data_IF_341836241931
#
_entry.id   IF_341836241931
#
_cell.length_a   1.000
_cell.length_b   1.000
_cell.length_c   1.000
_cell.angle_alpha   90.00
_cell.angle_beta   90.00
_cell.angle_gamma   90.00
#
_symmetry.space_group_name_H-M   'P 1'
#
loop_
_entity.id
_entity.type
_entity.pdbx_description
1 polymer ?
#
# COMPACT_ATOMS: atom_id res chain seq x y z
N UNK A 1 4.05 -23.85 42.36
CA UNK A 1 3.80 -22.96 43.18
C UNK A 1 4.91 -21.64 43.72
N UNK A 2 6.39 -22.76 43.38
CA UNK A 2 7.54 -22.15 43.80
C UNK A 2 8.00 -20.91 43.17
N UNK A 3 7.76 -20.82 41.61
CA UNK A 3 8.03 -19.65 40.58
C UNK A 3 7.34 -18.35 40.71
N UNK A 4 5.79 -18.55 41.55
CA UNK A 4 4.82 -17.23 41.75
C UNK A 4 5.65 -16.44 42.84
N UNK A 5 5.70 -16.78 44.02
CA UNK A 5 6.53 -16.85 45.02
C UNK A 5 7.53 -16.38 45.32
N UNK A 6 8.26 -16.72 44.16
CA UNK A 6 9.81 -15.90 44.04
C UNK A 6 9.72 -14.30 43.01
N UNK A 7 8.75 -14.71 41.83
CA UNK A 7 8.35 -13.88 40.94
C UNK A 7 7.65 -12.65 42.29
N UNK A 8 6.82 -12.74 42.89
CA UNK A 8 6.43 -11.47 44.33
C UNK A 8 7.05 -11.25 45.35
N UNK A 9 8.31 -11.65 45.40
CA UNK A 9 9.53 -11.66 45.96
C UNK A 9 10.58 -10.56 44.95
N UNK A 10 10.46 -10.44 43.81
CA UNK A 10 11.12 -10.08 43.17
C UNK A 10 10.87 -8.86 42.72
N UNK A 11 9.52 -8.44 42.94
CA UNK A 11 8.80 -7.22 42.56
C UNK A 11 8.13 -7.68 41.24
N UNK A 12 7.77 -8.66 40.54
CA UNK A 12 7.01 -8.62 39.54
C UNK A 12 5.93 -8.91 39.74
N UNK A 13 4.93 -8.07 38.66
CA UNK A 13 3.46 -8.21 38.79
C UNK A 13 2.71 -9.57 38.21
N UNK A 14 2.10 -10.15 39.42
CA UNK A 14 1.56 -12.03 38.94
C UNK A 14 -0.08 -11.87 38.95
N UNK A 15 -0.31 -12.62 37.87
CA UNK A 15 -1.37 -13.08 37.77
C UNK A 15 -1.75 -14.15 38.00
N UNK A 16 -2.94 -14.80 38.70
CA UNK A 16 -3.22 -15.41 39.42
C UNK A 16 -4.38 -16.27 38.93
N UNK A 17 -5.11 -15.96 37.80
CA UNK A 17 -6.32 -16.49 37.37
C UNK A 17 -6.38 -15.82 35.61
N UNK A 18 -6.44 -16.55 34.47
CA UNK A 18 -6.66 -16.34 33.29
C UNK A 18 -7.94 -15.40 32.84
N UNK A 19 -9.14 -15.69 34.00
CA UNK A 19 -10.28 -14.46 34.02
C UNK A 19 -10.34 -13.25 34.31
N UNK A 20 -8.76 -12.78 34.90
CA UNK A 20 -8.37 -10.94 34.99
C UNK A 20 -7.43 -10.84 34.24
N UNK A 21 -7.45 -11.19 32.73
CA UNK A 21 -6.61 -11.19 31.79
C UNK A 21 -7.74 -10.29 30.36
N UNK A 22 -7.62 -9.05 30.17
CA UNK A 22 -8.63 -8.71 29.01
C UNK A 22 -7.30 -7.98 27.91
N UNK A 23 -7.32 -9.13 27.08
CA UNK A 23 -6.18 -9.15 26.10
C UNK A 23 -6.68 -7.95 24.71
N UNK A 24 -6.00 -7.18 24.78
CA UNK A 24 -5.58 -6.08 24.05
C UNK A 24 -5.09 -6.13 22.32
N UNK A 25 -6.09 -6.49 21.82
CA UNK A 25 -6.07 -7.14 19.75
C UNK A 25 -4.46 -6.46 19.37
N UNK A 26 -3.84 -5.25 20.55
CA UNK A 26 -2.91 -4.81 19.35
C UNK A 26 -1.38 -5.07 20.16
N UNK A 27 -1.81 -4.94 20.91
CA UNK A 27 -0.35 -5.52 22.27
C UNK A 27 0.10 -7.22 21.53
N UNK A 28 -0.98 -8.13 21.49
CA UNK A 28 -1.10 -9.40 20.81
C UNK A 28 -0.11 -9.65 19.71
N UNK A 29 0.01 -8.73 19.10
CA UNK A 29 0.53 -8.45 17.59
C UNK A 29 1.69 -8.07 17.55
N UNK A 30 2.40 -7.29 18.88
CA UNK A 30 3.90 -6.61 18.37
C UNK A 30 5.00 -8.11 19.12
N UNK A 31 4.48 -9.03 19.39
CA UNK A 31 5.42 -9.78 19.35
C UNK A 31 5.40 -11.17 18.97
N UNK A 32 6.52 -12.03 17.64
CA UNK A 32 6.32 -12.95 16.73
C UNK A 32 5.74 -14.08 17.96
N UNK A 33 4.86 -15.17 16.96
CA UNK A 33 4.34 -16.22 17.31
C UNK A 33 5.45 -17.19 17.85
N UNK A 34 6.69 -17.21 17.79
CA UNK A 34 7.68 -18.06 18.02
C UNK A 34 8.34 -17.94 19.42
N UNK A 35 7.80 -16.64 19.43
CA UNK A 35 8.55 -16.26 21.30
C UNK A 35 7.37 -17.05 22.14
N UNK A 36 7.86 -17.74 23.12
CA UNK A 36 7.25 -17.69 24.41
C UNK A 36 6.82 -16.71 25.20
N UNK A 37 6.11 -15.56 24.55
CA UNK A 37 5.66 -14.27 25.58
C UNK A 37 4.53 -13.80 24.86
N UNK A 38 3.57 -13.67 25.54
CA UNK A 38 2.07 -13.36 25.02
C UNK A 38 2.26 -11.79 25.57
N UNK A 39 2.35 -10.71 24.57
CA UNK A 39 1.47 -9.54 24.68
C UNK A 39 0.18 -9.03 24.93
N UNK A 40 -0.16 -8.56 26.31
CA UNK A 40 -1.54 -8.98 26.91
C UNK A 40 -2.07 -7.02 27.26
N UNK A 41 -0.98 -6.26 27.34
CA UNK A 41 -1.97 -4.42 27.13
C UNK A 41 -0.60 -3.98 26.49
N UNK A 42 -1.46 -2.76 25.98
CA UNK A 42 -0.52 -1.84 25.87
C UNK A 42 -1.04 -0.66 25.67
N UNK A 43 -0.01 0.03 27.11
CA UNK A 43 -0.26 1.53 28.12
C UNK A 43 0.66 2.33 27.63
N UNK A 44 0.30 3.00 26.48
CA UNK A 44 1.74 4.40 26.06
C UNK A 44 2.28 3.62 25.56
N UNK A 45 3.98 3.91 25.43
CA UNK A 45 4.66 3.03 24.74
C UNK A 45 5.50 2.21 25.82
N UNK A 46 4.10 1.46 26.65
CA UNK A 46 4.86 0.39 26.87
C UNK A 46 4.29 -1.04 27.24
N UNK A 47 4.80 -2.25 26.74
CA UNK A 47 3.91 -3.48 26.08
C UNK A 47 4.14 -4.10 27.59
N UNK A 48 3.13 -4.39 27.95
CA UNK A 48 2.98 -5.14 29.01
C UNK A 48 2.92 -6.76 28.32
N UNK A 49 4.04 -7.53 29.10
CA UNK A 49 4.29 -8.68 28.44
C UNK A 49 3.73 -10.14 29.73
N UNK A 50 3.33 -11.30 29.12
CA UNK A 50 2.87 -12.37 29.75
C UNK A 50 4.13 -13.46 29.74
N UNK A 51 4.85 -13.91 31.28
CA UNK A 51 5.43 -15.00 31.03
C UNK A 51 5.15 -15.81 32.10
N UNK A 52 5.33 -17.56 32.09
CA UNK A 52 5.27 -18.24 32.86
C UNK A 52 6.71 -18.25 33.45
N UNK A 53 7.39 -17.36 33.24
CA UNK A 53 8.70 -18.03 34.64
C UNK A 53 9.45 -16.17 34.54
N UNK A 54 10.29 -15.93 35.01
CA UNK A 54 11.38 -15.05 35.72
C UNK A 54 12.18 -15.11 34.68
N UNK A 55 12.32 -13.67 33.54
CA UNK A 55 13.04 -13.54 32.17
C UNK A 55 14.71 -13.09 32.76
N UNK A 56 15.45 -14.06 32.25
CA UNK A 56 16.74 -13.30 32.86
C UNK A 56 17.25 -11.81 32.35
N UNK A 57 18.04 -11.11 32.64
CA UNK A 57 18.22 -9.86 32.13
C UNK A 57 18.40 -9.95 30.43
N UNK A 58 19.31 -11.16 29.86
CA UNK A 58 19.85 -11.41 28.13
C UNK A 58 18.02 -11.38 27.66
N UNK A 59 17.27 -12.01 28.00
CA UNK A 59 15.82 -12.37 27.57
C UNK A 59 14.74 -11.25 27.35
N UNK A 60 15.19 -9.93 28.57
CA UNK A 60 14.11 -9.29 28.88
C UNK A 60 14.85 -8.43 27.30
N UNK A 61 15.95 -7.90 27.54
CA UNK A 61 16.45 -6.92 26.26
C UNK A 61 16.03 -7.59 24.96
N UNK A 62 16.17 -8.93 24.75
CA UNK A 62 15.77 -9.43 23.68
C UNK A 62 14.29 -9.22 23.42
N UNK A 63 13.27 -9.54 24.18
CA UNK A 63 12.10 -9.17 24.24
C UNK A 63 12.14 -7.91 23.92
N UNK A 64 12.22 -6.58 24.79
CA UNK A 64 12.52 -5.41 24.22
C UNK A 64 12.70 -4.79 23.24
N UNK A 65 14.10 -5.61 22.93
CA UNK A 65 14.70 -5.27 21.62
C UNK A 65 13.50 -5.72 19.97
N UNK A 66 12.58 -6.75 20.46
CA UNK A 66 11.65 -7.57 19.61
C UNK A 66 10.33 -6.90 19.38
N UNK A 67 9.74 -6.15 20.74
CA UNK A 67 8.69 -4.84 20.47
C UNK A 67 9.31 -3.75 20.26
N UNK A 68 10.68 -3.35 20.41
CA UNK A 68 10.78 -2.47 19.55
C UNK A 68 10.16 -1.39 20.26
N UNK A 69 9.80 -1.54 21.65
CA UNK A 69 9.54 -0.49 22.97
C UNK A 69 9.55 -1.22 24.22
N UNK A 70 9.30 0.04 25.80
CA UNK A 70 9.52 -0.78 26.56
C UNK A 70 8.83 -1.64 26.77
N UNK A 71 8.64 -2.78 27.45
CA UNK A 71 8.26 -3.98 28.04
C UNK A 71 8.04 -3.66 29.87
N UNK A 72 6.67 -3.99 30.46
CA UNK A 72 6.59 -4.00 31.66
C UNK A 72 6.02 -5.68 31.63
N UNK A 73 6.86 -6.53 32.82
CA UNK A 73 6.65 -8.05 32.84
C UNK A 73 5.54 -8.27 34.09
N UNK A 74 4.58 -9.27 33.21
CA UNK A 74 3.94 -10.35 33.80
C UNK A 74 3.98 -11.17 34.14
N UNK A 75 4.12 -12.22 35.72
CA UNK A 75 4.47 -13.52 35.40
C UNK A 75 2.91 -14.42 35.81
N UNK A 76 3.18 -15.62 35.48
CA UNK A 76 1.95 -16.37 35.91
C UNK A 76 2.63 -17.89 36.14
N UNK A 77 1.52 -18.92 36.61
CA UNK A 77 2.00 -20.16 36.47
C UNK A 77 1.66 -20.82 35.16
N UNK A 78 2.80 -22.18 34.86
CA UNK A 78 2.61 -22.69 33.48
C UNK A 78 1.27 -23.02 32.86
N UNK A 79 0.61 -23.66 33.83
CA UNK A 79 -0.58 -24.22 33.48
C UNK A 79 -1.49 -22.50 32.88
N UNK A 80 -1.68 -21.74 33.78
CA UNK A 80 -2.60 -20.47 33.27
C UNK A 80 -1.79 -20.10 32.22
N UNK A 81 -0.83 -19.39 32.30
CA UNK A 81 0.15 -19.26 30.72
C UNK A 81 -0.77 -19.93 29.68
N UNK A 82 -0.26 -21.57 29.31
CA UNK A 82 -0.74 -22.19 28.43
C UNK A 82 -2.65 -21.84 28.15
N UNK A 83 -2.99 -21.74 28.81
CA UNK A 83 -4.35 -21.88 28.79
C UNK A 83 -4.69 -20.33 28.54
N UNK A 84 -3.80 -19.12 28.57
CA UNK A 84 -4.05 -17.67 27.58
C UNK A 84 -3.71 -17.75 26.43
N UNK A 85 -2.64 -18.77 26.25
CA UNK A 85 -1.69 -18.84 24.82
C UNK A 85 -2.26 -19.50 24.31
N UNK A 86 -3.30 -21.04 24.50
CA UNK A 86 -4.17 -21.59 24.09
C UNK A 86 -5.58 -20.84 23.44
N UNK A 87 -6.27 -19.94 24.39
CA UNK A 87 -7.44 -18.78 24.45
C UNK A 87 -7.02 -17.77 23.16
N UNK A 88 -5.69 -17.79 23.18
CA UNK A 88 -5.17 -16.47 22.36
C UNK A 88 -4.91 -17.09 20.86
N UNK A 89 -4.04 -18.43 20.77
CA UNK A 89 -3.93 -18.98 19.95
C UNK A 89 -5.84 -19.21 19.24
N UNK A 90 -6.32 -19.92 19.75
CA UNK A 90 -7.86 -20.28 19.22
C UNK A 90 -8.30 -18.80 18.91
N UNK A 91 -8.12 -17.35 19.41
CA UNK A 91 -9.21 -16.31 19.09
C UNK A 91 -7.82 -15.96 17.96
N UNK A 92 -7.15 -16.60 17.24
CA UNK A 92 -5.96 -16.45 16.10
C UNK A 92 -6.61 -17.62 15.48
N UNK A 93 -6.85 -18.37 15.64
CA UNK A 93 -7.12 -20.08 14.62
C UNK A 93 -9.07 -19.77 14.93
N UNK A 94 -9.37 -19.28 15.28
CA UNK A 94 -11.14 -18.84 15.05
C UNK A 94 -11.71 -18.74 13.83
N UNK A 95 -11.22 -18.76 12.85
CA UNK A 95 -11.40 -18.93 11.73
C UNK A 95 -11.88 -20.36 11.33
N UNK A 96 -13.42 -20.34 11.03
CA UNK A 96 -14.15 -21.44 10.34
C UNK A 96 -13.23 -22.43 9.71
N UNK A 97 -13.22 -23.89 10.33
CA UNK A 97 -12.55 -24.59 9.52
C UNK A 97 -12.39 -24.93 7.94
N UNK A 98 -13.35 -23.56 7.11
CA UNK A 98 -12.97 -23.90 6.04
C UNK A 98 -12.05 -22.65 5.95
N UNK A 99 -12.51 -21.46 6.19
CA UNK A 99 -12.00 -20.33 5.58
C UNK A 99 -10.58 -20.32 6.10
N UNK A 100 -9.94 -20.22 7.26
CA UNK A 100 -8.35 -20.45 7.88
C UNK A 100 -7.70 -21.22 6.95
N UNK A 101 -8.17 -22.37 6.62
CA UNK A 101 -6.90 -23.52 6.28
C UNK A 101 -6.84 -22.69 4.49
N UNK A 102 -7.75 -22.42 3.99
CA UNK A 102 -7.96 -21.98 2.51
C UNK A 102 -7.10 -20.79 2.80
N UNK A 103 -7.28 -19.50 3.31
CA UNK A 103 -6.45 -18.47 3.36
C UNK A 103 -4.76 -19.14 3.81
N UNK A 104 -4.62 -20.05 4.57
CA UNK A 104 -3.28 -20.04 4.64
C UNK A 104 -2.48 -20.84 3.03
N UNK A 105 -3.14 -22.34 2.56
CA UNK A 105 -3.56 -22.81 1.73
C UNK A 105 -3.00 -21.60 0.72
N UNK A 106 -3.66 -20.35 0.02
CA UNK A 106 -3.51 -19.53 -0.96
C UNK A 106 -2.06 -18.79 -0.31
N UNK A 107 -1.62 -18.65 1.04
CA UNK A 107 -0.72 -18.16 0.77
C UNK A 107 0.16 -18.79 0.64
N UNK A 108 0.54 -19.84 1.15
CA UNK A 108 1.69 -20.95 0.79
C UNK A 108 2.05 -21.55 -0.75
N UNK A 109 0.61 -21.10 -1.65
CA UNK A 109 0.71 -21.18 -3.11
C UNK A 109 0.92 -19.96 -3.90
N UNK A 110 1.47 -18.74 -3.03
CA UNK A 110 1.58 -18.04 -3.30
C UNK A 110 0.42 -16.68 -4.66
N UNK A 111 -0.82 -17.22 -4.04
CA UNK A 111 -2.28 -16.61 -4.65
C UNK A 111 -2.13 -15.47 -4.65
N UNK A 112 -2.43 -14.58 -5.44
CA UNK A 112 -3.03 -13.26 -5.43
C UNK A 112 -4.70 -13.41 -4.60
N UNK A 113 -5.36 -14.22 -5.19
CA UNK A 113 -6.48 -14.51 -4.71
C UNK A 113 -7.19 -15.55 -4.28
N UNK A 114 -8.73 -15.38 -3.44
CA UNK A 114 -9.20 -16.75 -3.07
C UNK A 114 -10.59 -16.57 -3.56
N UNK A 115 -10.84 -17.34 -4.07
CA UNK A 115 -12.61 -17.46 -3.78
C UNK A 115 -13.41 -18.48 -3.44
N UNK A 116 -14.70 -18.46 -2.71
CA UNK A 116 -15.33 -19.21 -2.04
C UNK A 116 -16.49 -18.54 -2.52
N UNK A 117 -17.09 -20.55 -2.87
CA UNK A 117 -18.75 -20.72 -3.39
C UNK A 117 -19.06 -21.46 -3.20
N UNK A 118 -20.40 -21.79 -2.94
CA UNK A 118 -21.27 -22.87 -2.97
C UNK A 118 -21.03 -24.14 -4.45
N UNK A 119 -20.81 -24.98 -3.61
CA UNK A 119 -20.73 -25.89 -4.42
C UNK A 119 -19.33 -26.60 -5.26
N UNK A 120 -18.64 -25.79 -5.09
CA UNK A 120 -17.34 -25.34 -5.52
C UNK A 120 -16.41 -25.33 -4.81
N UNK A 121 -15.33 -26.42 -4.44
CA UNK A 121 -13.97 -26.37 -3.57
C UNK A 121 -13.42 -25.27 -3.87
N UNK A 122 -12.70 -24.38 -2.51
CA UNK A 122 -12.39 -23.12 -2.88
C UNK A 122 -11.56 -23.06 -3.63
N UNK A 123 -11.14 -21.79 -4.38
CA UNK A 123 -10.35 -21.81 -5.98
C UNK A 123 -9.33 -20.36 -5.40
N UNK A 124 -8.17 -20.53 -5.98
CA UNK A 124 -7.03 -19.83 -6.11
C UNK A 124 -6.65 -19.50 -7.19
N UNK A 125 -6.33 -18.31 -7.45
CA UNK A 125 -5.03 -17.40 -8.33
C UNK A 125 -3.64 -17.44 -7.84
N UNK A 126 -3.29 -18.15 -9.01
CA UNK A 126 -2.08 -18.50 -8.86
C UNK A 126 -1.28 -18.24 -10.42
N UNK A 127 -0.28 -16.86 -10.30
CA UNK A 127 0.08 -16.60 -11.56
C UNK A 127 -1.04 -16.48 -12.87
N UNK A 128 -2.30 -15.76 -12.39
CA UNK A 128 -3.06 -15.23 -13.15
C UNK A 128 -4.26 -16.24 -13.55
N UNK A 129 -4.00 -17.83 -13.27
CA UNK A 129 -5.01 -18.85 -13.38
C UNK A 129 -5.85 -19.05 -12.19
N UNK A 130 -6.86 -19.66 -12.27
CA UNK A 130 -7.67 -20.14 -11.25
C UNK A 130 -7.34 -21.53 -11.09
N UNK A 131 -7.29 -21.92 -10.09
CA UNK A 131 -7.23 -22.96 -9.56
C UNK A 131 -7.90 -23.71 -8.45
N UNK A 132 -8.62 -24.77 -8.67
CA UNK A 132 -8.99 -25.00 -6.99
C UNK A 132 -7.88 -25.95 -6.47
N UNK A 133 -8.35 -25.50 -4.91
CA UNK A 133 -7.21 -25.77 -3.74
C UNK A 133 -7.54 -27.71 -3.92
N UNK A 134 -6.50 -28.47 -4.12
CA UNK A 134 -6.70 -30.08 -3.84
C UNK A 134 -6.76 -30.76 -2.27
N UNK A 135 -7.52 -31.57 -2.30
CA UNK A 135 -7.63 -32.12 -1.29
C UNK A 135 -9.30 -31.53 -0.83
N UNK A 136 -9.90 -30.61 -1.18
CA UNK A 136 -10.87 -30.22 -0.60
C UNK A 136 -11.99 -30.53 -1.60
N UNK A 137 -13.18 -30.85 -0.83
CA UNK A 137 -14.41 -30.66 -0.94
C UNK A 137 -15.35 -29.60 -1.55
N UNK A 138 -16.40 -30.16 -2.28
CA UNK A 138 -17.44 -28.18 -2.64
C UNK A 138 -18.01 -28.35 -1.12
N UNK A 139 -17.80 -27.09 -0.92
CA UNK A 139 -18.20 -26.04 0.20
C UNK A 139 -19.81 -25.99 0.08
N UNK A 140 -20.57 -26.19 1.14
CA UNK A 140 -21.64 -26.28 1.69
C UNK A 140 -22.25 -24.76 2.24
N UNK A 141 -23.73 -23.96 1.83
CA UNK A 141 -24.17 -23.00 2.52
C UNK A 141 -23.84 -22.44 4.05
N UNK A 142 -23.58 -23.66 4.98
CA UNK A 142 -23.25 -23.84 6.31
C UNK A 142 -21.79 -23.41 6.43
N UNK A 143 -21.06 -23.40 5.39
CA UNK A 143 -19.04 -23.50 5.38
C UNK A 143 -19.10 -21.68 5.00
N UNK A 144 -20.18 -20.96 3.98
CA UNK A 144 -20.32 -19.82 3.64
C UNK A 144 -20.88 -19.00 4.62
N UNK A 145 -21.54 -19.39 5.37
CA UNK A 145 -22.51 -18.98 6.38
C UNK A 145 -21.53 -18.32 7.25
N UNK A 146 -20.85 -19.42 7.79
CA UNK A 146 -19.83 -19.49 8.73
C UNK A 146 -18.56 -18.64 8.52
N UNK A 147 -18.06 -18.53 7.58
CA UNK A 147 -17.19 -17.86 6.33
C UNK A 147 -17.76 -16.79 6.72
N UNK A 148 -18.69 -16.26 6.16
CA UNK A 148 -19.71 -14.85 6.15
C UNK A 148 -19.62 -14.15 8.19
N UNK A 149 -19.95 -14.71 8.52
CA UNK A 149 -19.82 -14.69 9.92
C UNK A 149 -18.70 -14.25 10.49
N UNK A 150 -17.64 -15.22 10.27
CA UNK A 150 -16.20 -14.48 10.86
C UNK A 150 -15.69 -13.29 10.19
N UNK A 151 -16.13 -13.07 8.70
CA UNK A 151 -15.54 -11.94 7.97
C UNK A 151 -16.13 -10.55 8.45
N UNK A 152 -17.56 -10.55 8.71
CA UNK A 152 -18.07 -9.47 9.35
C UNK A 152 -17.82 -9.12 11.11
N UNK A 153 -17.69 -10.09 11.69
CA UNK A 153 -17.91 -10.24 13.03
C UNK A 153 -18.69 -9.47 13.93
N UNK A 154 -19.15 -8.15 14.55
CA UNK A 154 -19.94 -7.45 15.34
C UNK A 154 -21.44 -7.43 14.03
N UNK A 155 -20.78 -7.21 12.89
CA UNK A 155 -21.70 -6.97 12.00
C UNK A 155 -22.52 -8.05 11.27
N UNK A 156 -22.16 -9.15 11.59
CA UNK A 156 -22.90 -10.73 11.20
C UNK A 156 -24.62 -10.66 11.25
N UNK A 157 -24.94 -9.35 12.62
CA UNK A 157 -26.23 -9.68 12.70
C UNK A 157 -26.94 -9.45 11.48
N UNK A 158 -26.76 -7.94 10.96
CA UNK A 158 -27.22 -7.52 9.93
C UNK A 158 -26.97 -8.57 8.41
N UNK A 159 -26.54 -9.89 8.69
CA UNK A 159 -26.63 -10.78 7.33
C UNK A 159 -28.38 -11.51 7.19
N UNK A 160 -28.69 -11.31 8.31
CA UNK A 160 -30.15 -12.34 8.63
C UNK A 160 -31.47 -11.07 7.89
N UNK A 161 -31.58 -9.79 7.89
CA UNK A 161 -32.25 -9.16 7.43
C UNK A 161 -32.48 -8.37 6.30
N UNK A 162 -31.31 -8.41 5.22
CA UNK A 162 -31.16 -7.93 4.53
C UNK A 162 -31.19 -9.07 3.38
N UNK A 163 -31.89 -8.80 1.93
CA UNK A 163 -32.65 -9.43 0.97
C UNK A 163 -31.40 -9.78 0.05
N UNK A 164 -30.64 -8.33 0.27
CA UNK A 164 -29.43 -8.25 -1.28
C UNK A 164 -27.89 -8.19 0.48
N UNK A 165 -27.02 -8.61 -0.10
CA UNK A 165 -25.68 -8.55 0.65
C UNK A 165 -24.65 -7.86 -0.69
N UNK A 166 -23.76 -7.06 -0.11
CA UNK A 166 -22.72 -6.57 -0.78
C UNK A 166 -21.65 -6.05 -0.17
N UNK A 167 -20.78 -6.64 0.49
CA UNK A 167 -19.86 -5.77 1.76
C UNK A 167 -18.44 -6.22 1.07
N UNK A 168 -18.07 -4.31 1.17
CA UNK A 168 -16.48 -4.64 0.93
C UNK A 168 -15.64 -4.27 2.50
N UNK A 169 -14.79 -4.96 2.22
CA UNK A 169 -13.87 -5.01 3.10
C UNK A 169 -12.72 -5.77 3.21
N UNK A 170 -12.15 -5.68 4.50
CA UNK A 170 -10.95 -6.27 5.02
C UNK A 170 -10.51 -6.85 6.56
N UNK A 171 -10.01 -7.88 6.35
CA UNK A 171 -10.09 -9.07 7.39
C UNK A 171 -7.92 -9.08 7.98
N UNK A 172 -7.83 -9.69 8.64
CA UNK A 172 -6.01 -9.87 8.93
C UNK A 172 -5.88 -11.38 9.69
N UNK A 173 -5.61 -11.84 9.31
CA UNK A 173 -5.44 -13.67 9.09
C UNK A 173 -4.01 -13.66 9.17
N UNK A 174 -3.51 -14.68 10.71
CA UNK A 174 -1.75 -14.78 10.83
C UNK A 174 -0.99 -13.76 10.41
N UNK A 175 -1.26 -12.45 10.71
CA UNK A 175 -0.69 -11.72 9.98
C UNK A 175 -0.56 -10.83 8.25
N UNK A 176 -1.08 -11.74 7.71
CA UNK A 176 -1.70 -11.10 6.51
C UNK A 176 -3.06 -10.49 6.08
N UNK A 177 -3.07 -9.25 5.90
CA UNK A 177 -3.91 -8.73 5.01
C UNK A 177 -4.85 -9.17 3.93
N UNK A 178 -5.99 -9.27 4.15
CA UNK A 178 -6.92 -9.67 2.75
C UNK A 178 -7.97 -8.66 2.72
N UNK A 179 -8.37 -8.11 1.35
CA UNK A 179 -9.74 -7.09 1.18
C UNK A 179 -11.00 -8.54 0.66
N UNK A 180 -11.51 -8.05 0.94
CA UNK A 180 -12.71 -9.17 0.86
C UNK A 180 -14.00 -8.45 0.37
N UNK A 181 -14.71 -9.25 -0.49
CA UNK A 181 -15.74 -8.89 -1.04
C UNK A 181 -16.84 -9.87 -1.26
N UNK A 182 -17.62 -9.96 -0.08
CA UNK A 182 -18.94 -10.96 0.19
C UNK A 182 -20.09 -10.15 0.06
N UNK A 183 -20.54 -11.25 -1.15
CA UNK A 183 -21.88 -10.98 -1.76
C UNK A 183 -22.90 -12.07 -2.21
N UNK A 184 -24.43 -11.98 -2.41
CA UNK A 184 -24.68 -12.98 -2.77
C UNK A 184 -25.01 -13.49 -4.29
N UNK A 185 -24.73 -14.58 -4.82
CA UNK A 185 -24.61 -14.95 -6.04
C UNK A 185 -25.77 -16.08 -6.09
N UNK A 186 -27.23 -15.99 -6.84
CA UNK A 186 -28.07 -17.33 -6.94
C UNK A 186 -28.10 -17.72 -5.74
N UNK A 187 -28.88 -17.12 -4.85
CA UNK A 187 -29.74 -16.54 -3.39
C UNK A 187 -28.68 -17.40 -2.52
N UNK A 188 -27.28 -18.07 -2.91
CA UNK A 188 -26.32 -18.42 -2.06
C UNK A 188 -24.98 -17.37 -1.62
N UNK A 189 -24.30 -17.41 -0.60
CA UNK A 189 -23.09 -16.30 -0.11
C UNK A 189 -21.83 -16.83 -1.01
N UNK A 190 -20.93 -16.10 -1.59
CA UNK A 190 -19.98 -16.13 -2.00
C UNK A 190 -18.55 -15.39 -1.54
N UNK A 191 -17.38 -15.55 -1.33
CA UNK A 191 -16.35 -14.55 -0.92
C UNK A 191 -15.54 -14.52 -2.46
N UNK A 192 -14.74 -13.00 -2.17
CA UNK A 192 -13.47 -12.99 -3.40
C UNK A 192 -13.24 -12.07 -2.31
N UNK A 193 -11.48 -13.06 -1.85
CA UNK A 193 -10.70 -12.45 -0.74
C UNK A 193 -9.14 -12.36 -2.09
N UNK A 194 -8.94 -11.02 -1.66
CA UNK A 194 -7.34 -10.76 -2.46
C UNK A 194 -6.52 -10.43 -1.48
N UNK A 195 -5.03 -11.24 -1.53
CA UNK A 195 -4.52 -11.09 -0.52
C UNK A 195 -3.58 -9.90 -0.69
N UNK A 196 -3.51 -8.70 0.20
CA UNK A 196 -2.20 -7.31 0.15
C UNK A 196 -1.15 -8.22 0.19
N UNK A 197 -0.49 -7.44 -0.19
CA UNK A 197 1.46 -7.53 -0.15
C UNK A 197 1.48 -6.86 1.08
N UNK A 198 2.86 -7.60 1.58
CA UNK A 198 3.11 -6.74 2.54
C UNK A 198 5.02 -5.91 2.58
N UNK A 199 5.39 -6.41 1.18
CA UNK A 199 6.37 -5.60 0.70
C UNK A 199 5.97 -5.66 -1.15
N UNK A 200 6.14 -3.35 -0.95
CA UNK A 200 6.58 -3.50 -1.97
C UNK A 200 7.29 -3.68 -2.81
N UNK A 201 7.68 -4.02 -4.48
CA UNK A 201 8.69 -4.17 -5.01
C UNK A 201 9.63 -2.88 -4.81
N UNK A 202 10.93 -3.18 -5.47
CA UNK A 202 11.87 -1.64 -4.73
C UNK A 202 11.98 -1.15 -6.15
N UNK A 203 11.89 0.12 -5.86
CA UNK A 203 11.66 1.33 -7.38
C UNK A 203 12.17 1.16 -8.29
N UNK A 204 13.54 0.70 -8.45
CA UNK A 204 14.34 0.26 -9.40
C UNK A 204 13.73 -0.70 -10.10
N UNK A 205 13.21 -2.03 -9.63
CA UNK A 205 12.53 -2.62 -10.07
C UNK A 205 11.55 -2.79 -11.31
N UNK A 206 10.88 -1.00 -10.94
CA UNK A 206 9.68 -0.99 -11.66
C UNK A 206 9.75 -0.19 -13.14
N UNK A 207 11.03 -0.18 -13.29
CA UNK A 207 11.39 0.30 -14.76
C UNK A 207 11.06 1.85 -15.08
N UNK A 208 10.58 2.75 -13.54
CA UNK A 208 10.75 3.96 -13.72
C UNK A 208 11.97 5.04 -13.99
N UNK A 209 12.04 6.06 -14.33
CA UNK A 209 13.34 6.50 -14.63
C UNK A 209 14.09 6.59 -13.45
N UNK A 210 15.05 7.18 -12.93
CA UNK A 210 16.04 6.86 -11.77
C UNK A 210 15.46 8.45 -10.70
N UNK A 211 15.36 9.35 -11.78
CA UNK A 211 15.02 10.71 -11.31
C UNK A 211 13.28 10.01 -10.38
N UNK A 212 12.64 9.46 -10.67
CA UNK A 212 11.67 9.17 -9.67
C UNK A 212 12.17 8.78 -8.50
N UNK A 213 13.04 7.48 -8.42
CA UNK A 213 14.10 7.54 -7.19
C UNK A 213 13.86 8.60 -6.27
N UNK A 214 14.52 9.73 -7.15
CA UNK A 214 15.25 11.13 -6.27
C UNK A 214 14.06 12.04 -5.52
N UNK A 215 13.09 11.37 -5.87
CA UNK A 215 11.08 12.29 -5.52
C UNK A 215 11.60 11.55 -3.69
N UNK A 216 12.02 11.14 -3.00
CA UNK A 216 11.97 10.44 -2.06
C UNK A 216 12.98 11.22 -0.99
N UNK A 217 13.97 12.39 -1.60
CA UNK A 217 14.49 13.22 -1.03
C UNK A 217 14.22 14.49 -0.84
N UNK A 218 12.97 14.61 -1.15
CA UNK A 218 11.82 15.96 -1.05
C UNK A 218 11.36 15.85 0.16
N UNK A 219 11.44 16.85 0.63
CA UNK A 219 10.83 17.43 1.95
C UNK A 219 9.35 17.91 1.72
N UNK A 220 9.57 18.50 1.01
CA UNK A 220 7.64 19.59 0.14
C UNK A 220 7.23 19.26 -0.83
N UNK A 221 6.41 19.93 -1.14
CA UNK A 221 5.52 20.11 -2.02
C UNK A 221 4.59 18.88 -2.73
N UNK A 222 3.86 18.74 -3.96
CA UNK A 222 3.22 17.75 -4.82
C UNK A 222 3.57 17.15 -5.48
N UNK A 223 3.66 16.01 -5.54
CA UNK A 223 3.71 14.95 -6.50
C UNK A 223 3.09 13.97 -7.11
N UNK A 224 2.18 14.12 -8.28
CA UNK A 224 1.03 13.02 -8.42
C UNK A 224 1.57 12.19 -9.57
N UNK A 225 0.94 10.74 -9.55
CA UNK A 225 1.06 9.58 -10.08
C UNK A 225 -0.18 9.82 -10.79
N UNK A 226 0.02 9.77 -12.29
CA UNK A 226 -1.71 9.47 -13.06
C UNK A 226 -1.74 7.92 -13.61
N UNK A 227 -2.40 8.14 -14.94
CA UNK A 227 -2.90 7.10 -15.30
C UNK A 227 -4.50 5.73 -15.35
N UNK A 228 -4.35 5.20 -16.15
CA UNK A 228 -5.91 4.53 -15.96
C UNK A 228 -5.78 3.59 -14.48
N UNK A 229 -7.11 2.94 -14.36
CA UNK A 229 -7.11 2.08 -13.37
C UNK A 229 -6.22 1.06 -13.86
N UNK A 230 -5.41 0.53 -13.10
CA UNK A 230 -4.54 -1.04 -12.94
C UNK A 230 -3.06 -0.71 -13.69
N UNK A 231 -2.67 1.17 -13.93
CA UNK A 231 -1.20 1.13 -14.68
C UNK A 231 -0.34 1.37 -13.56
N UNK A 232 -0.37 0.69 -12.47
CA UNK A 232 0.42 0.79 -11.54
C UNK A 232 1.19 1.77 -10.86
N UNK A 233 -0.05 2.49 -10.45
CA UNK A 233 0.32 3.74 -9.86
C UNK A 233 0.68 3.72 -8.01
N UNK A 234 -0.65 3.01 -7.54
CA UNK A 234 -0.43 2.72 -6.08
C UNK A 234 0.92 1.82 -5.77
N UNK A 235 1.88 0.95 -6.47
CA UNK A 235 2.64 0.02 -6.60
C UNK A 235 3.75 1.00 -6.79
N UNK A 236 3.73 1.96 -7.48
CA UNK A 236 5.03 2.94 -7.33
C UNK A 236 5.30 4.33 -6.72
N UNK A 237 4.09 4.31 -6.06
CA UNK A 237 3.96 5.17 -4.56
C UNK A 237 4.31 4.38 -3.56
N UNK A 238 3.46 3.26 -3.39
CA UNK A 238 4.07 1.92 -2.10
C UNK A 238 5.57 1.80 -1.98
N UNK A 239 6.00 2.16 -3.22
CA UNK A 239 8.00 1.64 -3.31
C UNK A 239 8.43 3.09 -3.03
N UNK A 240 8.11 3.86 -3.59
CA UNK A 240 8.44 5.49 -3.14
C UNK A 240 8.17 5.63 -1.66
N UNK A 241 7.12 5.37 -0.79
CA UNK A 241 7.05 5.34 0.45
C UNK A 241 7.73 4.65 1.36
N UNK A 242 8.30 3.29 0.62
CA UNK A 242 8.99 2.27 1.34
C UNK A 242 10.36 2.94 1.47
N UNK A 243 10.91 3.43 0.48
CA UNK A 243 12.25 3.93 -0.08
C UNK A 243 12.47 5.27 0.80
N UNK A 244 11.37 6.08 1.20
CA UNK A 244 11.39 7.43 2.11
C UNK A 244 11.50 6.66 3.39
N UNK A 245 10.81 5.51 4.45
CA UNK A 245 10.75 4.83 5.37
C UNK A 245 11.70 4.17 5.57
N UNK A 246 12.85 3.47 4.67
CA UNK A 246 14.08 3.01 4.54
C UNK A 246 15.13 4.40 4.91
N UNK A 247 14.99 5.45 4.40
CA UNK A 247 16.12 6.09 4.19
C UNK A 247 15.97 7.72 5.25
N UNK A 248 14.89 7.53 5.54
CA UNK A 248 14.46 9.22 6.48
C UNK A 248 14.12 8.54 7.41
N UNK A 249 13.77 9.70 8.50
CA UNK A 249 13.65 9.88 9.69
C UNK A 249 12.36 10.81 9.77
N UNK A 250 11.29 10.49 9.57
CA UNK A 250 9.93 11.05 9.61
C UNK A 250 8.83 10.47 9.99
N UNK A 251 7.18 10.94 10.00
CA UNK A 251 6.25 10.50 10.02
C UNK A 251 5.80 10.60 8.59
N UNK A 252 5.33 9.35 8.19
CA UNK A 252 4.77 9.34 7.48
C UNK A 252 3.46 8.92 7.18
N UNK A 253 1.63 9.38 6.89
CA UNK A 253 0.66 9.37 6.49
C UNK A 253 -0.05 9.15 5.55
N UNK A 254 -0.70 8.18 5.61
CA UNK A 254 -1.39 7.49 4.26
C UNK A 254 -3.12 7.55 4.88
N UNK A 255 -3.62 8.15 3.19
CA UNK A 255 -5.15 7.83 3.20
C UNK A 255 -5.38 7.24 1.85
N UNK A 256 -6.20 6.06 1.90
CA UNK A 256 -6.37 5.19 0.95
C UNK A 256 -7.71 4.48 0.73
N UNK A 257 -8.36 3.77 -0.41
CA UNK A 257 -9.22 3.17 -0.72
C UNK A 257 -9.02 2.36 -1.46
N UNK A 258 -9.03 0.94 -1.05
CA UNK A 258 -8.38 0.57 0.17
C UNK A 258 -6.94 0.51 -0.04
N UNK A 259 -6.28 -0.19 1.13
CA UNK A 259 -4.74 -0.16 1.58
C UNK A 259 -4.26 -1.07 0.78
N UNK A 260 -3.60 -0.79 -0.23
CA UNK A 260 -3.18 -1.75 -1.33
C UNK A 260 -1.61 -2.97 -1.03
N UNK A 261 -0.63 -1.52 0.25
CA UNK A 261 0.33 -2.52 0.80
C UNK A 261 0.38 -1.78 1.90
N UNK A 262 0.76 -2.48 2.87
CA UNK A 262 1.38 -2.48 4.04
C UNK A 262 2.33 -2.45 4.50
N UNK A 263 2.85 -0.98 5.44
CA UNK A 263 4.62 -0.69 5.37
C UNK A 263 4.61 -1.04 7.33
N UNK A 264 5.09 -1.98 7.30
CA UNK A 264 5.79 -1.93 8.36
C UNK A 264 7.00 -0.95 9.14
N UNK A 265 6.74 0.29 10.13
CA UNK A 265 7.84 1.28 10.97
C UNK A 265 9.06 0.84 10.65
N UNK A 266 10.29 1.76 10.26
CA UNK A 266 11.69 1.19 9.58
C UNK A 266 12.52 2.52 10.33
N UNK A 267 12.84 3.64 9.13
CA UNK A 267 13.46 4.33 9.98
C UNK A 267 12.14 5.52 10.67
N UNK A 268 11.50 5.51 9.48
CA UNK A 268 10.05 6.37 9.62
C UNK A 268 8.77 5.78 10.98
N UNK A 269 7.95 6.42 11.55
CA UNK A 269 6.83 5.82 11.73
C UNK A 269 5.56 6.14 10.62
N UNK A 270 5.28 4.96 10.34
CA UNK A 270 4.20 4.98 9.01
C UNK A 270 2.68 5.04 9.50
N UNK A 271 1.78 5.59 9.40
CA UNK A 271 0.37 5.77 9.61
C UNK A 271 -0.33 5.77 8.51
N UNK A 272 -1.21 4.27 8.24
CA UNK A 272 -1.89 4.24 7.42
C UNK A 272 -3.60 3.94 7.58
N UNK A 273 -4.19 4.99 6.68
CA UNK A 273 -5.43 5.01 7.26
C UNK A 273 -6.82 4.83 6.23
N UNK A 274 -8.02 3.86 6.27
CA UNK A 274 -8.22 3.58 5.20
C UNK A 274 -9.85 4.21 4.91
N UNK A 275 -10.26 4.87 3.94
CA UNK A 275 -11.87 5.48 3.78
C UNK A 275 -12.29 4.10 3.99
N UNK A 276 -13.42 4.01 4.92
CA UNK A 276 -14.92 3.83 5.06
C UNK A 276 -14.41 3.25 6.60
N UNK A 277 -13.13 3.06 6.78
CA UNK A 277 -12.87 2.27 8.15
C UNK A 277 -11.82 2.95 9.03
N UNK A 278 -11.34 4.13 8.75
CA UNK A 278 -10.14 4.97 9.86
C UNK A 278 -10.56 5.65 9.79
N UNK A 279 -11.34 6.50 8.27
CA UNK A 279 -11.92 8.14 7.89
C UNK A 279 -12.97 7.74 7.38
N UNK A 280 -13.63 8.44 7.22
CA UNK A 280 -14.96 8.54 6.37
C UNK A 280 -14.70 8.50 4.72
N UNK A 281 -14.22 9.92 4.80
CA UNK A 281 -13.54 10.55 3.50
C UNK A 281 -12.26 10.83 3.41
N UNK A 282 -11.74 11.07 1.89
CA UNK A 282 -10.00 11.68 1.51
C UNK A 282 -10.42 13.09 2.66
N UNK A 283 -11.05 14.13 2.60
CA UNK A 283 -11.14 14.79 2.54
C UNK A 283 -11.15 15.47 3.74
N UNK A 284 -12.14 14.81 4.87
CA UNK A 284 -11.69 14.46 6.20
C UNK A 284 -10.59 13.92 6.79
N UNK A 285 -10.02 12.67 6.22
CA UNK A 285 -8.42 12.30 6.26
C UNK A 285 -7.37 13.10 6.67
N UNK A 286 -7.27 13.36 5.36
CA UNK A 286 -5.93 14.42 4.91
C UNK A 286 -6.18 16.36 5.91
N UNK A 287 -7.48 16.50 6.68
CA UNK A 287 -7.82 17.30 6.81
C UNK A 287 -7.56 17.02 8.51
N UNK A 288 -7.53 15.77 8.93
CA UNK A 288 -6.97 15.16 10.30
C UNK A 288 -5.97 14.98 10.18
N UNK A 289 -4.97 14.96 9.05
CA UNK A 289 -3.74 14.33 9.23
C UNK A 289 -3.23 15.47 9.25
N UNK A 290 -3.28 17.03 8.97
CA UNK A 290 -2.59 17.87 9.02
C UNK A 290 -2.56 18.56 10.34
N UNK A 291 -2.78 18.37 11.46
CA UNK A 291 -3.38 17.82 12.70
C UNK A 291 -2.05 17.02 13.78
N UNK A 292 -1.93 16.20 12.67
CA UNK A 292 -0.98 14.61 13.28
C UNK A 292 0.67 14.81 12.91
N UNK A 293 0.80 16.12 12.61
CA UNK A 293 2.47 16.32 12.32
C UNK A 293 2.82 15.34 11.50
N UNK A 294 2.50 15.46 10.23
CA UNK A 294 2.94 14.70 9.63
C UNK A 294 4.22 15.58 8.33
N UNK A 295 5.35 14.80 8.08
CA UNK A 295 6.12 14.79 7.23
C UNK A 295 5.67 14.78 6.09
N UNK A 296 5.35 13.75 5.48
CA UNK A 296 4.93 12.95 4.17
C UNK A 296 3.19 12.46 4.41
N UNK A 297 2.89 13.03 3.58
CA UNK A 297 1.35 12.48 3.63
C UNK A 297 0.67 11.74 2.01
N UNK A 298 0.87 10.79 1.80
CA UNK A 298 -0.17 9.76 0.82
C UNK A 298 -1.44 10.32 0.71
N UNK A 299 -2.56 10.78 -0.69
CA UNK A 299 -3.47 10.59 -0.77
C UNK A 299 -3.64 9.48 -1.97
N UNK A 300 -4.72 8.64 -1.63
CA UNK A 300 -4.79 7.51 -2.36
C UNK A 300 -5.50 8.12 -4.02
N UNK A 301 -6.12 8.80 -3.96
CA UNK A 301 -6.66 9.89 -4.82
C UNK A 301 -7.51 11.15 -4.81
N UNK A 302 -7.33 11.70 -5.71
CA UNK A 302 -7.77 13.39 -5.76
C UNK A 302 -8.97 13.29 -6.79
N UNK A 303 -10.15 13.29 -6.28
CA UNK A 303 -11.31 13.25 -6.36
C UNK A 303 -12.33 14.38 -6.58
N UNK A 304 -12.38 14.86 -5.48
CA UNK A 304 -12.82 16.16 -5.01
C UNK A 304 -12.80 17.24 -4.72
N UNK A 305 -13.04 18.50 -5.26
CA UNK A 305 -12.09 20.31 -5.00
C UNK A 305 -12.06 20.17 -3.94
N UNK A 306 -12.51 19.46 -2.60
CA UNK A 306 -11.96 19.90 -1.28
C UNK A 306 -10.73 19.37 -1.05
N UNK A 307 -10.54 18.06 -1.56
CA UNK A 307 -9.35 16.88 -1.42
C UNK A 307 -8.70 17.59 -1.88
N UNK A 308 -8.46 18.16 -3.05
CA UNK A 308 -7.65 18.72 -3.75
C UNK A 308 -6.91 19.92 -3.00
N UNK A 309 -7.93 20.96 -2.94
CA UNK A 309 -7.37 22.06 -2.02
C UNK A 309 -6.32 21.68 -1.12
N UNK A 310 -6.96 21.15 -0.34
CA UNK A 310 -6.54 20.71 1.09
C UNK A 310 -4.86 19.89 0.51
N UNK A 311 -4.66 19.12 -0.10
CA UNK A 311 -3.27 18.57 -0.85
C UNK A 311 -2.68 19.99 -1.34
N UNK A 312 -3.27 21.13 -2.43
CA UNK A 312 -2.44 21.88 -2.36
C UNK A 312 -1.93 22.57 -1.22
N UNK A 313 -2.85 22.85 -0.15
CA UNK A 313 -2.43 23.70 1.02
C UNK A 313 -1.44 22.87 1.66
N UNK A 314 -1.81 21.37 1.96
CA UNK A 314 -0.46 20.67 2.69
C UNK A 314 1.17 21.00 1.90
N UNK A 315 0.83 20.83 0.36
CA UNK A 315 2.48 20.72 -0.21
C UNK A 315 2.65 22.57 0.18
N UNK A 316 1.48 23.22 -0.08
CA UNK A 316 2.64 24.71 -0.10
C UNK A 316 3.17 25.31 1.59
N UNK A 317 2.78 24.40 2.55
CA UNK A 317 2.90 24.67 3.68
C UNK A 317 4.11 23.40 4.53
N UNK A 318 4.65 23.18 3.42
CA UNK A 318 5.77 22.33 3.86
C UNK A 318 5.69 20.75 3.76
N UNK A 319 4.65 20.52 3.76
CA UNK A 319 4.80 18.88 3.15
C UNK A 319 4.83 18.27 1.89
N UNK A 320 5.23 16.79 1.87
CA UNK A 320 5.73 16.46 0.86
C UNK A 320 4.37 15.59 0.85
N UNK A 321 3.81 15.64 0.11
CA UNK A 321 2.54 14.87 -0.62
C UNK A 321 1.98 14.51 -2.03
N UNK A 322 2.34 13.29 -1.88
CA UNK A 322 1.67 12.00 -2.84
C UNK A 322 0.59 12.17 -2.83
N UNK A 323 0.04 11.92 -4.22
CA UNK A 323 -1.53 11.36 -4.51
C UNK A 323 -1.36 11.34 -6.58
N UNK A 324 -2.89 10.32 -6.45
CA UNK A 324 -3.08 9.72 -7.50
C UNK A 324 -3.89 10.60 -8.25
N UNK A 325 -4.02 10.90 -9.68
CA UNK A 325 -5.16 11.58 -10.38
C UNK A 325 -5.10 10.76 -11.76
N UNK A 326 -6.41 10.90 -12.13
CA UNK A 326 -6.41 9.47 -13.56
C UNK A 326 -6.59 11.25 -14.79
N UNK A 327 -5.66 10.65 -15.29
CA UNK A 327 -5.23 11.20 -16.47
C UNK A 327 -4.14 10.88 -17.47
N UNK A 328 -4.37 10.93 -18.99
CA UNK A 328 -2.91 10.32 -19.70
C UNK A 328 -1.51 10.76 -19.86
N UNK A 329 -1.56 12.17 -19.41
CA UNK A 329 -0.35 12.98 -19.94
C UNK A 329 0.11 14.22 -18.73
N UNK A 330 0.90 14.93 -18.60
CA UNK A 330 1.10 15.93 -17.67
C UNK A 330 0.48 16.85 -17.84
N UNK A 331 -0.01 17.46 -18.75
CA UNK A 331 -0.54 18.68 -19.42
C UNK A 331 -2.03 18.81 -19.18
N UNK A 332 -2.78 16.95 -19.46
CA UNK A 332 -4.15 16.78 -18.92
C UNK A 332 -4.31 16.44 -17.61
N UNK A 333 -3.38 15.94 -16.87
CA UNK A 333 -3.19 16.52 -15.15
C UNK A 333 -3.06 17.76 -14.55
N UNK A 334 -2.33 18.64 -15.04
CA UNK A 334 -2.75 20.06 -14.43
C UNK A 334 -3.71 20.67 -15.27
N UNK A 335 -4.38 20.54 -16.55
CA UNK A 335 -5.78 20.87 -16.50
C UNK A 335 -6.67 20.26 -16.03
N UNK A 336 -7.01 19.32 -15.52
CA UNK A 336 -8.02 18.64 -15.14
C UNK A 336 -7.77 19.17 -13.58
N UNK A 337 -7.14 19.28 -12.80
CA UNK A 337 -6.75 19.57 -11.66
C UNK A 337 -7.36 21.26 -11.56
N UNK A 338 -6.70 22.06 -12.49
CA UNK A 338 -7.37 23.16 -12.64
C UNK A 338 -9.18 23.35 -12.78
N UNK A 339 -9.58 22.87 -13.80
CA UNK A 339 -10.83 22.76 -14.35
C UNK A 339 -11.67 22.12 -12.96
N UNK A 340 -11.57 21.19 -12.93
CA UNK A 340 -12.32 20.80 -11.24
C UNK A 340 -12.60 22.18 -10.33
N UNK A 341 -11.93 22.99 -10.51
CA UNK A 341 -12.12 24.50 -9.45
C UNK A 341 -13.06 24.90 -10.25
N UNK A 342 -14.31 26.25 -9.59
CA UNK A 342 -14.57 27.39 -10.19
C UNK A 342 -14.45 28.27 -11.04
N UNK A 343 -14.74 28.87 -12.15
CA UNK A 343 -13.51 29.47 -12.92
C UNK A 343 -12.95 30.67 -12.30
N UNK A 344 -13.63 31.32 -11.38
CA UNK A 344 -13.42 32.57 -10.55
C UNK A 344 -11.70 32.10 -9.74
N UNK A 345 -11.64 31.10 -9.78
CA UNK A 345 -10.53 30.47 -8.66
C UNK A 345 -9.37 29.65 -9.40
N UNK A 346 -9.73 29.92 -11.00
CA UNK A 346 -8.88 28.96 -11.64
C UNK A 346 -7.30 29.42 -11.46
N UNK A 347 -7.42 30.69 -11.92
CA UNK A 347 -5.83 31.54 -11.78
C UNK A 347 -4.95 31.30 -10.43
N UNK A 348 -5.85 30.93 -9.08
CA UNK A 348 -5.29 31.14 -8.16
C UNK A 348 -4.60 29.60 -8.00
N UNK A 349 -5.85 28.53 -8.30
CA UNK A 349 -5.25 27.29 -8.34
C UNK A 349 -3.84 26.96 -9.00
N UNK A 350 -4.39 27.85 -10.46
CA UNK A 350 -2.55 27.61 -11.26
C UNK A 350 -1.19 27.77 -10.84
N UNK A 351 -1.55 29.51 -10.00
CA UNK A 351 -0.02 29.54 -9.19
C UNK A 351 -0.15 28.85 -8.24
N UNK A 352 -0.94 28.40 -7.15
CA UNK A 352 -0.10 27.44 -5.95
C UNK A 352 -0.02 26.25 -6.52
N UNK A 353 -0.59 26.02 -7.85
CA UNK A 353 0.09 24.48 -8.70
C UNK A 353 1.55 24.60 -8.70
N UNK A 354 1.67 25.72 -9.81
CA UNK A 354 3.13 25.98 -10.51
C UNK A 354 4.15 26.07 -9.44
N UNK A 355 3.57 26.55 -8.09
CA UNK A 355 4.59 26.92 -6.60
C UNK A 355 4.99 25.52 -5.84
N UNK A 356 3.82 24.77 -5.66
CA UNK A 356 4.06 23.43 -4.95
C UNK A 356 3.99 21.90 -5.98
N UNK A 357 4.18 22.12 -6.90
CA UNK A 357 4.10 20.79 -7.70
C UNK A 357 5.74 20.36 -8.46
N UNK A 358 6.05 19.21 -7.51
CA UNK A 358 7.42 18.90 -7.41
C UNK A 358 7.55 18.01 -9.15
N UNK A 359 6.91 16.98 -9.06
CA UNK A 359 6.84 15.77 -10.66
C UNK A 359 5.31 15.29 -10.59
N UNK A 360 4.80 15.07 -11.80
CA UNK A 360 4.19 14.24 -12.61
C UNK A 360 4.67 13.23 -12.79
N UNK A 361 4.24 11.79 -12.89
CA UNK A 361 4.34 10.68 -13.55
C UNK A 361 3.19 10.01 -13.89
N UNK A 362 3.37 9.68 -15.15
CA UNK A 362 2.28 9.25 -15.75
C UNK A 362 2.26 8.29 -15.90
N UNK A 363 1.98 6.61 -15.91
CA UNK A 363 2.00 5.35 -16.09
C UNK A 363 1.24 4.47 -17.44
N UNK A 364 1.30 3.56 -17.48
CA UNK A 364 1.11 2.96 -18.59
C UNK A 364 1.37 1.52 -18.28
N UNK A 365 0.83 0.13 -18.09
CA UNK A 365 1.36 -1.19 -18.00
C UNK A 365 0.95 -1.83 -19.50
N UNK A 366 1.75 -2.35 -20.03
CA UNK A 366 1.54 -3.11 -21.43
C UNK A 366 1.92 -4.85 -21.35
N UNK A 367 1.32 -5.23 -21.55
CA UNK A 367 1.59 -6.66 -22.12
C UNK A 367 2.89 -7.02 -22.76
N UNK A 368 3.64 -7.90 -21.93
CA UNK A 368 4.78 -7.97 -22.29
C UNK A 368 5.11 -9.18 -23.45
N UNK A 369 5.99 -9.74 -24.69
CA UNK A 369 5.92 -9.94 -25.76
C UNK A 369 5.98 -11.84 -25.31
N UNK A 370 6.54 -11.84 -24.64
CA UNK A 370 6.81 -13.58 -23.73
C UNK A 370 5.97 -13.74 -23.09
N UNK A 371 4.77 -12.83 -22.85
CA UNK A 371 3.53 -13.34 -22.05
C UNK A 371 3.19 -13.75 -20.78
N UNK A 372 4.44 -13.40 -20.24
CA UNK A 372 5.00 -13.47 -18.68
C UNK A 372 3.68 -13.45 -18.07
N UNK A 373 3.43 -13.51 -16.39
CA UNK A 373 2.72 -12.84 -16.15
C UNK A 373 2.64 -11.32 -15.55
N UNK A 374 4.44 -10.55 -15.92
CA UNK A 374 4.90 -9.48 -15.55
C UNK A 374 4.22 -8.54 -16.30
N UNK A 375 4.01 -7.20 -16.57
CA UNK A 375 4.15 -6.31 -17.55
C UNK A 375 5.18 -5.04 -17.57
N UNK A 376 5.23 -4.84 -18.49
CA UNK A 376 6.10 -3.32 -19.14
C UNK A 376 5.47 -2.25 -18.62
N UNK A 377 6.11 -1.19 -17.98
CA UNK A 377 6.22 -0.29 -17.27
C UNK A 377 6.68 0.16 -18.50
N UNK A 378 5.33 1.48 -19.06
CA UNK A 378 6.11 2.87 -20.07
C UNK A 378 5.46 3.90 -19.28
N UNK A 379 5.74 5.04 -19.18
CA UNK A 379 5.92 6.41 -18.20
C UNK A 379 6.48 7.55 -18.91
N UNK A 380 5.82 8.79 -18.91
CA UNK A 380 6.34 9.75 -19.18
C UNK A 380 6.55 10.62 -17.54
N UNK A 381 7.67 11.42 -17.43
CA UNK A 381 7.76 11.45 -16.34
C UNK A 381 8.40 12.91 -16.37
N UNK A 382 7.44 14.12 -15.80
CA UNK A 382 7.68 15.79 -15.78
C UNK A 382 8.20 15.82 -14.21
N UNK A 383 9.62 16.18 -14.13
CA UNK A 383 10.28 16.84 -13.13
C UNK A 383 10.04 18.64 -13.37
N UNK A 384 9.48 19.00 -12.52
CA UNK A 384 9.18 20.70 -12.45
C UNK A 384 9.98 21.93 -12.39
N UNK A 385 10.32 22.06 -12.94
CA UNK A 385 11.61 23.03 -13.30
C UNK A 385 11.22 24.60 -13.14
N UNK A 386 12.11 25.23 -13.05
CA UNK A 386 11.35 26.78 -12.88
C UNK A 386 10.92 26.94 -14.72
N UNK A 387 11.70 26.27 -15.62
CA UNK A 387 10.63 26.50 -17.00
C UNK A 387 9.50 26.07 -16.96
N UNK A 388 9.63 25.22 -16.64
CA UNK A 388 7.87 23.60 -16.09
C UNK A 388 6.81 24.92 -14.97
N UNK A 389 8.13 25.55 -14.36
CA UNK A 389 6.73 26.34 -13.17
C UNK A 389 6.00 27.69 -14.12
N UNK A 390 7.10 28.01 -14.90
CA UNK A 390 6.48 30.01 -15.61
C UNK A 390 5.28 28.98 -16.72
N UNK A 391 5.52 27.53 -17.35
CA UNK A 391 4.53 27.53 -18.69
C UNK A 391 3.29 27.26 -17.82
N UNK A 392 3.39 26.12 -16.56
CA UNK A 392 2.04 25.71 -15.41
C UNK A 392 1.17 27.24 -15.70
N UNK A 393 1.88 27.77 -14.74
CA UNK A 393 1.44 29.51 -14.54
C UNK A 393 1.37 30.13 -15.58
N UNK A 394 1.18 30.29 -16.81
CA UNK A 394 1.27 31.15 -18.39
C UNK A 394 0.58 30.52 -19.15
N UNK A 395 -0.51 28.91 -18.60
CA UNK A 395 -1.44 28.25 -19.14
C UNK A 395 -0.43 27.49 -20.19
N UNK A 396 0.67 27.64 -20.89
CA UNK A 396 1.72 27.07 -22.06
C UNK A 396 1.63 25.82 -22.17
N UNK A 397 0.24 25.11 -21.26
CA UNK A 397 1.08 23.85 -21.19
C UNK A 397 0.83 22.73 -22.43
N UNK A 398 1.20 22.50 -23.48
CA UNK A 398 1.43 22.30 -24.68
C UNK A 398 2.49 22.27 -24.92
N UNK A 399 3.75 23.40 -24.56
CA UNK A 399 5.08 23.55 -24.55
C UNK A 399 5.42 22.16 -23.79
N UNK A 400 5.04 21.81 -22.73
CA UNK A 400 5.45 20.89 -21.79
C UNK A 400 5.70 19.35 -22.84
N UNK A 401 5.68 18.70 -23.59
CA UNK A 401 5.94 17.49 -24.42
C UNK A 401 7.08 18.01 -25.00
N UNK A 402 7.32 18.90 -25.84
CA UNK A 402 8.98 19.56 -26.39
C UNK A 402 10.03 19.86 -24.63
N UNK A 403 9.08 20.03 -24.08
CA UNK A 403 10.03 20.23 -23.27
C UNK A 403 10.73 18.74 -22.58
N UNK A 404 9.60 17.53 -22.31
CA UNK A 404 10.19 16.81 -21.81
C UNK A 404 11.29 15.96 -22.53
N UNK A 405 11.40 15.98 -23.67
CA UNK A 405 12.30 15.83 -24.69
C UNK A 405 13.43 16.23 -24.71
N UNK A 406 13.36 17.72 -24.57
CA UNK A 406 14.73 18.08 -24.54
C UNK A 406 15.80 18.41 -23.34
N UNK A 407 14.93 18.03 -22.30
CA UNK A 407 15.55 17.77 -20.67
C UNK A 407 14.97 16.34 -19.96
N UNK A 408 15.62 15.43 -21.09
CA UNK A 408 16.37 13.93 -20.52
C UNK A 408 17.20 13.77 -19.71
N UNK A 409 18.07 14.45 -19.71
CA UNK A 409 19.49 14.69 -18.73
C UNK A 409 18.93 15.06 -17.19
N UNK A 410 18.05 15.54 -17.05
CA UNK A 410 17.01 16.09 -15.59
C UNK A 410 16.09 14.47 -15.55
N UNK A 411 16.16 13.62 -16.42
CA UNK A 411 15.07 12.56 -16.10
C UNK A 411 14.13 12.62 -16.27
N UNK A 412 13.65 13.18 -17.44
CA UNK A 412 12.27 13.89 -17.82
C UNK A 412 12.20 12.97 -19.09
N UNK A 413 11.23 12.37 -19.56
CA UNK A 413 10.78 11.64 -20.74
C UNK A 413 9.53 11.56 -21.25
N UNK A 414 9.47 11.51 -22.10
CA UNK A 414 7.86 11.32 -23.10
C UNK A 414 7.40 10.22 -23.44
N UNK A 415 6.57 9.78 -22.81
CA UNK A 415 5.67 8.86 -22.62
C UNK A 415 5.96 7.66 -24.55
N UNK A 416 6.18 8.24 -25.83
CA UNK A 416 6.52 7.89 -26.77
C UNK A 416 7.87 7.24 -26.60
N UNK A 417 8.99 7.90 -26.13
CA UNK A 417 10.44 7.81 -26.14
C UNK A 417 9.97 6.35 -25.11
N UNK A 418 9.11 6.25 -24.27
CA UNK A 418 9.43 5.60 -22.99
C UNK A 418 8.94 3.98 -23.98
N UNK A 419 8.09 4.14 -24.72
CA UNK A 419 7.37 2.78 -25.13
C UNK A 419 8.42 2.25 -26.38
N UNK A 420 8.85 3.89 -27.33
CA UNK A 420 10.30 3.07 -28.19
C UNK A 420 10.98 2.23 -28.04
N UNK A 421 11.44 2.78 -26.09
CA UNK A 421 12.48 1.70 -25.65
C UNK A 421 12.20 0.39 -25.08
N UNK A 422 10.93 0.38 -25.01
CA UNK A 422 10.51 -0.76 -24.56
C UNK A 422 10.40 -1.58 -25.97
N UNK A 423 9.94 -1.30 -26.96
CA UNK A 423 9.76 -1.89 -28.32
C UNK A 423 11.58 -2.36 -28.76
N UNK A 424 12.54 -1.49 -28.25
CA UNK A 424 13.81 -1.76 -29.00
C UNK A 424 14.33 -2.49 -27.73
N UNK A 425 13.98 -3.03 -26.96
CA UNK A 425 14.81 -3.97 -25.97
C UNK A 425 13.30 -5.34 -25.90
N UNK A 426 12.79 -5.51 -27.09
CA UNK A 426 12.25 -6.49 -27.08
C UNK A 426 11.37 -6.86 -25.72
N UNK A 427 10.82 -6.08 -24.99
CA UNK A 427 9.94 -6.74 -24.47
C UNK A 427 8.21 -6.12 -24.65
N UNK A 428 8.49 -5.05 -25.48
CA UNK A 428 6.64 -5.08 -26.09
C UNK A 428 6.58 -5.13 -27.34
N UNK A 429 5.87 -5.67 -28.12
CA UNK A 429 5.38 -5.68 -29.39
C UNK A 429 5.26 -4.12 -30.00
N UNK A 430 5.42 -3.55 -31.37
CA UNK A 430 5.10 -1.84 -31.99
C UNK A 430 3.82 -1.81 -32.25
N UNK A 431 2.96 -3.03 -32.21
CA UNK A 431 1.94 -2.98 -32.15
C UNK A 431 1.26 -2.54 -30.90
N UNK A 432 1.32 -3.09 -29.64
CA UNK A 432 0.55 -2.98 -28.67
C UNK A 432 1.68 -1.30 -27.85
N UNK A 433 2.66 -0.98 -28.50
CA UNK A 433 2.96 0.34 -27.86
C UNK A 433 2.55 1.53 -28.52
N UNK A 434 2.33 1.68 -30.44
CA UNK A 434 1.25 2.07 -30.85
C UNK A 434 -0.36 2.62 -30.51
N UNK A 435 -0.55 1.42 -29.39
CA UNK A 435 -1.88 1.58 -29.28
C UNK A 435 -1.99 2.80 -28.06
N UNK A 436 -1.02 2.72 -27.38
CA UNK A 436 -0.78 3.70 -26.37
C UNK A 436 0.17 4.74 -26.23
N UNK A 437 0.48 5.05 -27.47
CA UNK A 437 1.25 6.59 -27.85
C UNK A 437 0.03 7.21 -28.17
N UNK A 438 0.45 8.42 -27.32
CA UNK A 438 -0.68 9.68 -27.36
C UNK A 438 -0.33 10.24 -28.74
N UNK A 439 1.18 10.31 -29.17
CA UNK A 439 1.37 10.84 -30.65
C UNK A 439 2.02 9.68 -31.56
N UNK A 440 1.36 9.15 -32.38
CA UNK A 440 1.94 7.84 -33.38
C UNK A 440 3.19 7.67 -33.75
N UNK A 441 3.42 9.56 -34.74
CA UNK A 441 4.28 9.71 -35.41
C UNK A 441 5.36 9.82 -34.50
N UNK A 442 5.47 11.04 -33.53
CA UNK A 442 6.45 11.01 -32.80
C UNK A 442 7.23 9.68 -32.36
N UNK A 443 6.49 8.54 -31.74
CA UNK A 443 6.39 7.33 -31.48
C UNK A 443 6.93 6.64 -32.16
N UNK A 444 7.01 6.81 -33.45
CA UNK A 444 7.59 6.37 -34.98
C UNK A 444 8.91 7.06 -35.01
N UNK A 445 9.15 8.31 -35.03
CA UNK A 445 10.60 8.70 -35.10
C UNK A 445 11.30 8.60 -34.28
N UNK A 446 10.72 7.99 -32.97
CA UNK A 446 11.92 7.04 -31.94
C UNK A 446 12.05 6.14 -32.04
N UNK A 447 11.32 5.10 -32.55
CA UNK A 447 11.51 3.66 -33.30
C UNK A 447 12.56 3.58 -34.23
N UNK A 448 12.84 4.88 -35.52
CA UNK A 448 13.69 4.58 -36.14
C UNK A 448 14.99 4.92 -35.43
N UNK A 449 15.16 6.16 -34.65
CA UNK A 449 16.05 6.82 -33.83
C UNK A 449 17.10 5.63 -32.94
N UNK A 450 16.02 4.73 -32.69
CA UNK A 450 16.50 3.73 -31.88
C UNK A 450 16.95 2.47 -32.63
N UNK A 451 16.33 2.67 -33.76
CA UNK A 451 16.68 1.36 -34.78
C UNK A 451 18.19 1.53 -35.15
N UNK A 452 18.57 2.67 -35.00
CA UNK A 452 20.15 3.07 -35.87
C UNK A 452 20.85 3.34 -35.00
N UNK A 453 20.62 2.78 -33.76
CA UNK A 453 21.55 2.81 -32.62
C UNK A 453 21.38 1.90 -31.67
N UNK A 454 22.68 0.94 -32.36
CA UNK A 454 22.95 -0.23 -31.05
C UNK A 454 23.46 0.43 -29.51
N UNK A 455 22.52 0.29 -29.09
CA UNK A 455 22.99 0.51 -27.21
C UNK A 455 23.10 1.77 -26.80
N UNK A 456 21.83 2.93 -26.42
CA UNK A 456 21.42 3.54 -25.35
C UNK A 456 21.39 3.04 -24.17
N UNK A 457 22.27 2.24 -23.16
CA UNK A 457 22.62 1.99 -21.87
C UNK A 457 22.00 2.39 -20.93
N UNK A 458 21.04 2.39 -20.41
CA UNK A 458 20.24 2.41 -19.44
C UNK A 458 20.81 2.65 -17.95
N UNK A 459 22.20 2.13 -17.77
CA UNK A 459 23.01 1.98 -16.74
C UNK A 459 23.55 3.26 -16.90
N UNK A 460 24.07 3.63 -17.62
CA UNK A 460 24.98 5.05 -17.67
C UNK A 460 24.60 5.97 -17.26
N UNK A 461 23.26 6.39 -16.46
CA UNK A 461 22.64 7.37 -15.64
C UNK A 461 23.66 7.16 -14.06
N UNK A 462 24.69 6.49 -13.86
CA UNK A 462 25.56 6.64 -12.95
C UNK A 462 27.16 7.71 -13.16
N UNK A 463 26.42 8.94 -12.79
CA UNK A 463 26.78 10.19 -12.64
C UNK A 463 26.14 11.45 -12.36
N UNK A 464 25.36 11.66 -11.65
CA UNK A 464 25.75 13.02 -10.44
C UNK A 464 26.49 13.00 -9.72
N UNK A 465 27.38 13.77 -10.25
CA UNK A 465 28.70 14.33 -9.08
C UNK A 465 28.09 15.32 -7.72
N UNK A 466 28.85 14.75 -7.05
CA UNK A 466 28.57 15.67 -5.76
C UNK A 466 28.72 17.76 -6.47
N UNK A 467 27.72 18.24 -6.12
CA UNK A 467 27.81 19.52 -6.26
C UNK A 467 27.87 19.95 -4.77
N UNK A 468 28.36 20.66 -4.79
CA UNK A 468 28.93 21.46 -3.21
C UNK A 468 27.66 22.66 -2.99
#
# INVERSE_FOLDING_TARGET
MDSIAQAKDAGFEVLLSSKEVQLDEVARRILPSDIKALGISLAGDVLEVLLDHIPSPAEYAELEKTAGMLIAVTITSKEIFQEIFDLTNKIADDAPRVIGPALASAVELDASDLHLSVGTPPVVRVGGDLKPLENWGPLSNGDLKAAAEWVLGSKALELEDHETIDYDGAITYRGRRWRVNLYKQRASLALSMRLIPTKPPRLEELGLPLAVADLAKLTSGLVLFAGPTGSGKSTSMAALIDRINKERRCHILTIEDPIEYQHNNQKSIVHQREVGHDTSTFALGLRAALRQDPDVILVGELRDVETMATALHAAETGHLVLATVHASSADSVVTRLVSSFPAGEQDQILTQLASSLQAIVCQVLLPTIDRSSHRALASEVLIVTTPARTMIREKRLHEVAAMLDSNSAQGMISLEKSLANLVSTNRVSVDEAERHANDVKLFNEYLVKYGDTQKYDFDSFDSFGELN
#
